data_IF_113364079868
#
_entry.id   IF_113364079868
#
_cell.length_a   1.000
_cell.length_b   1.000
_cell.length_c   1.000
_cell.angle_alpha   90.00
_cell.angle_beta   90.00
_cell.angle_gamma   90.00
#
_symmetry.space_group_name_H-M   'P 1'
#
loop_
_entity.id
_entity.type
_entity.pdbx_description
1 polymer ?
#
# COMPACT_ATOMS: atom_id res chain seq x y z
N UNK A 1 -4.80 -7.15 2.47
CA UNK A 1 -6.10 -6.51 1.61
C UNK A 1 -7.29 -6.61 3.03
N UNK A 2 -7.43 -5.05 3.53
CA UNK A 2 -8.57 -4.80 4.62
C UNK A 2 -9.80 -4.34 3.14
N UNK A 3 -10.42 -5.55 3.15
CA UNK A 3 -11.88 -5.18 2.09
C UNK A 3 -12.30 -3.96 3.71
N UNK A 4 -12.24 -2.78 3.47
CA UNK A 4 -13.49 -1.99 4.85
C UNK A 4 -14.72 -2.98 4.23
N UNK A 5 -15.38 -3.72 4.31
CA UNK A 5 -16.97 -4.13 4.55
C UNK A 5 -17.10 -3.40 6.10
N UNK A 6 -17.92 -2.30 5.74
CA UNK A 6 -18.71 -1.85 6.92
C UNK A 6 -19.40 -2.73 7.72
N UNK A 7 -18.85 -4.11 7.92
CA UNK A 7 -19.83 -5.13 7.96
C UNK A 7 -19.02 -5.64 9.69
N UNK A 8 -19.54 -4.92 10.65
CA UNK A 8 -18.78 -5.00 12.17
C UNK A 8 -19.07 -4.46 12.84
N UNK A 9 -20.63 -4.65 13.52
CA UNK A 9 -20.30 -3.73 15.11
C UNK A 9 -21.50 -2.44 15.35
N UNK A 10 -22.36 -2.60 15.82
CA UNK A 10 -23.58 -1.58 15.80
C UNK A 10 -23.31 -0.66 16.21
N UNK A 11 -22.98 0.25 15.85
CA UNK A 11 -22.76 2.07 15.70
C UNK A 11 -23.44 3.06 15.17
N UNK A 12 -24.87 2.70 14.19
CA UNK A 12 -25.02 2.93 12.85
C UNK A 12 -25.84 4.38 12.78
N UNK A 13 -24.25 5.17 12.99
CA UNK A 13 -24.43 6.56 12.11
C UNK A 13 -23.66 6.66 10.97
N UNK A 14 -23.54 6.78 9.71
CA UNK A 14 -22.44 6.94 8.96
C UNK A 14 -22.85 8.51 8.93
N UNK A 15 -21.76 9.19 8.45
CA UNK A 15 -21.85 10.74 8.38
C UNK A 15 -20.95 11.06 7.12
N UNK A 16 -21.42 11.80 6.43
CA UNK A 16 -20.42 11.99 4.61
C UNK A 16 -19.96 13.48 5.19
N UNK A 17 -18.80 12.68 5.17
CA UNK A 17 -17.61 14.25 5.10
C UNK A 17 -17.14 14.08 3.50
N UNK A 18 -17.02 15.72 3.80
CA UNK A 18 -16.37 16.49 2.36
C UNK A 18 -15.05 16.57 2.40
N UNK A 19 -14.72 15.98 1.37
CA UNK A 19 -12.94 15.44 1.13
C UNK A 19 -12.73 17.16 0.52
N UNK A 20 -13.44 17.77 -0.21
CA UNK A 20 -13.16 19.26 -0.31
C UNK A 20 -13.84 19.75 0.08
N UNK A 21 -13.11 20.52 1.75
CA UNK A 21 -14.61 21.65 2.34
C UNK A 21 -15.30 22.95 1.80
N UNK A 22 -16.48 22.46 2.14
CA UNK A 22 -17.43 23.65 1.73
C UNK A 22 -17.04 25.13 1.85
N UNK A 23 -16.10 25.26 3.08
CA UNK A 23 -15.42 26.53 3.18
C UNK A 23 -14.70 27.22 2.03
N UNK A 24 -14.15 26.70 1.39
CA UNK A 24 -13.25 26.88 0.47
C UNK A 24 -13.98 26.10 -1.09
N UNK A 25 -14.86 26.90 -1.19
CA UNK A 25 -15.83 26.03 -2.03
C UNK A 25 -15.83 26.68 -3.52
N UNK A 26 -15.53 27.89 -3.28
CA UNK A 26 -15.19 28.73 -4.79
C UNK A 26 -14.16 28.73 -5.21
N UNK A 27 -12.60 28.61 -4.14
CA UNK A 27 -12.10 27.72 -4.27
C UNK A 27 -11.69 26.89 -5.97
N UNK A 28 -12.12 25.44 -5.07
CA UNK A 28 -12.15 24.09 -6.16
C UNK A 28 -13.61 24.57 -6.79
N UNK A 29 -14.32 25.06 -6.91
CA UNK A 29 -14.62 25.36 -8.14
C UNK A 29 -14.33 25.83 -9.49
N UNK A 30 -13.34 26.74 -9.09
CA UNK A 30 -12.15 27.85 -9.94
C UNK A 30 -11.29 26.55 -10.55
N UNK A 31 -10.92 25.89 -10.06
CA UNK A 31 -10.28 24.69 -10.52
C UNK A 31 -11.48 23.51 -11.34
N UNK A 32 -12.62 23.75 -11.45
CA UNK A 32 -13.00 22.61 -11.77
C UNK A 32 -13.05 21.22 -10.98
N UNK A 33 -13.45 21.50 -9.60
CA UNK A 33 -13.81 20.34 -8.47
C UNK A 33 -14.79 20.47 -7.98
N UNK A 34 -16.26 20.04 -8.36
CA UNK A 34 -17.74 20.00 -7.41
C UNK A 34 -17.44 19.55 -6.46
N UNK A 35 -17.48 20.34 -5.31
CA UNK A 35 -17.11 19.76 -3.77
C UNK A 35 -17.97 18.81 -3.70
N UNK A 36 -19.06 19.31 -4.21
CA UNK A 36 -20.43 18.32 -3.29
C UNK A 36 -20.46 16.73 -4.27
N UNK A 37 -19.55 16.34 -4.86
CA UNK A 37 -19.74 15.01 -5.67
C UNK A 37 -18.58 14.25 -4.91
N UNK A 38 -17.60 15.08 -3.77
CA UNK A 38 -16.63 14.80 -3.31
C UNK A 38 -16.58 13.63 -1.79
N UNK A 39 -17.86 13.25 -1.53
CA UNK A 39 -18.53 13.06 -0.10
C UNK A 39 -17.83 11.91 -0.36
N UNK A 40 -16.92 11.59 0.71
CA UNK A 40 -17.30 9.96 1.59
C UNK A 40 -18.13 9.87 2.93
N UNK A 41 -18.66 8.30 2.84
CA UNK A 41 -19.57 7.60 4.13
C UNK A 41 -18.38 7.29 5.03
N UNK A 42 -18.31 7.75 6.18
CA UNK A 42 -17.54 7.61 7.24
C UNK A 42 -18.34 7.13 8.91
N UNK A 43 -17.69 6.43 9.42
CA UNK A 43 -17.90 6.05 10.95
C UNK A 43 -18.28 7.38 11.30
N UNK A 44 -19.00 7.66 12.47
CA UNK A 44 -19.25 8.87 13.39
C UNK A 44 -17.61 9.20 14.22
N UNK A 45 -17.12 7.96 14.53
CA UNK A 45 -15.79 7.88 14.77
C UNK A 45 -14.50 8.56 14.26
N UNK A 46 -14.19 7.92 12.59
CA UNK A 46 -13.70 8.31 12.04
C UNK A 46 -13.90 10.17 11.54
N UNK A 47 -15.52 10.26 11.69
CA UNK A 47 -16.01 11.38 11.11
C UNK A 47 -15.42 12.36 12.24
N UNK A 48 -15.63 12.43 13.36
CA UNK A 48 -15.88 13.69 14.34
C UNK A 48 -14.87 13.29 15.80
N UNK A 49 -14.25 11.54 15.65
CA UNK A 49 -14.00 11.65 17.13
C UNK A 49 -12.22 12.08 17.17
N UNK A 50 -11.99 12.01 18.79
CA UNK A 50 -10.50 12.53 19.09
C UNK A 50 -9.29 12.01 18.73
N UNK A 51 -9.04 10.79 17.86
CA UNK A 51 -8.04 10.13 17.31
C UNK A 51 -7.62 10.62 16.59
N UNK A 52 -6.34 10.23 15.95
CA UNK A 52 -5.11 10.92 15.07
C UNK A 52 -5.21 10.55 13.93
N UNK A 53 -6.70 9.69 13.52
CA UNK A 53 -6.82 9.00 12.28
C UNK A 53 -8.35 9.79 12.08
N UNK A 54 -9.01 10.58 12.48
CA UNK A 54 -10.22 11.16 12.74
C UNK A 54 -10.26 12.55 11.82
N UNK A 55 -10.84 12.90 10.87
CA UNK A 55 -11.15 13.83 10.18
C UNK A 55 -11.55 15.36 10.80
N UNK A 56 -11.94 15.25 11.87
CA UNK A 56 -12.60 16.51 12.89
C UNK A 56 -10.77 16.89 13.94
N UNK A 57 -10.72 16.02 14.21
CA UNK A 57 -9.64 15.68 15.20
C UNK A 57 -8.21 16.17 14.85
N UNK A 58 -7.88 15.57 13.25
CA UNK A 58 -6.38 16.27 12.57
C UNK A 58 -6.44 17.43 11.91
N UNK A 59 -7.56 18.25 11.91
CA UNK A 59 -7.97 19.41 11.57
C UNK A 59 -7.77 19.83 10.15
N UNK A 60 -8.75 18.81 9.38
CA UNK A 60 -8.51 18.63 7.99
C UNK A 60 -8.63 19.85 7.12
N UNK A 61 -9.84 20.87 7.38
CA UNK A 61 -10.27 22.03 7.26
C UNK A 61 -8.88 23.33 7.25
N UNK A 62 -7.98 23.15 8.22
CA UNK A 62 -6.99 23.49 8.47
C UNK A 62 -5.68 23.08 7.18
N UNK A 63 -4.97 22.07 7.06
CA UNK A 63 -4.40 21.76 6.46
C UNK A 63 -5.14 21.87 4.53
N UNK A 64 -5.80 21.78 4.68
CA UNK A 64 -6.92 22.66 3.38
C UNK A 64 -6.35 24.29 3.34
N UNK A 65 -6.41 25.01 4.51
CA UNK A 65 -6.11 26.50 4.60
C UNK A 65 -4.83 26.48 4.22
N UNK A 66 -4.10 26.06 5.08
CA UNK A 66 -2.78 26.00 4.55
C UNK A 66 -2.30 25.49 3.33
N UNK A 67 -2.56 24.37 2.36
CA UNK A 67 -2.24 24.06 1.78
C UNK A 67 -2.36 25.20 0.17
N UNK A 68 -3.62 26.05 0.54
CA UNK A 68 -4.47 26.51 -0.38
C UNK A 68 -3.44 27.94 -0.42
N UNK A 69 -3.66 28.57 1.05
CA UNK A 69 -2.82 30.23 1.00
C UNK A 69 -1.56 29.79 0.29
N UNK A 70 -0.34 28.52 0.40
CA UNK A 70 0.83 28.57 0.10
C UNK A 70 0.75 28.33 -1.31
N UNK A 71 -0.27 27.81 -1.84
CA UNK A 71 -0.53 27.59 -3.58
C UNK A 71 -2.03 28.14 -4.34
N UNK A 72 -1.91 29.10 -4.43
CA UNK A 72 -3.03 29.43 -4.78
C UNK A 72 -3.04 29.50 -6.23
N UNK A 73 -2.87 29.02 -7.17
CA UNK A 73 -2.45 28.50 -8.76
C UNK A 73 -2.30 26.99 -8.79
N UNK A 74 -2.53 26.18 -7.51
CA UNK A 74 -2.65 24.65 -7.61
C UNK A 74 -3.75 24.24 -9.13
N UNK A 75 -2.94 23.89 -9.67
CA UNK A 75 -3.89 22.73 -10.85
C UNK A 75 -4.52 21.86 -10.21
N UNK A 76 -5.88 21.10 -10.46
CA UNK A 76 -6.77 20.20 -10.21
C UNK A 76 -5.85 19.05 -9.93
N UNK A 77 -4.76 18.57 -10.86
CA UNK A 77 -4.13 17.47 -10.45
C UNK A 77 -3.15 17.62 -8.72
N UNK A 78 -2.97 18.81 -9.01
CA UNK A 78 -2.23 19.26 -7.38
C UNK A 78 -2.76 19.07 -6.26
N UNK A 79 -4.03 19.34 -6.04
CA UNK A 79 -5.19 19.30 -5.34
C UNK A 79 -5.95 18.20 -4.73
N UNK A 80 -5.70 16.95 -6.02
CA UNK A 80 -6.08 15.75 -6.43
C UNK A 80 -4.78 15.01 -5.59
N UNK A 81 -3.49 15.53 -5.63
CA UNK A 81 -2.24 14.93 -4.71
C UNK A 81 -2.34 15.41 -3.55
N UNK A 82 -2.64 16.07 -3.13
CA UNK A 82 -2.59 17.00 -2.12
C UNK A 82 -3.85 16.17 -0.96
N UNK A 83 -4.79 15.69 -1.53
CA UNK A 83 -5.98 15.07 -1.30
C UNK A 83 -5.74 14.13 -0.82
N UNK A 84 -5.15 13.19 -1.71
CA UNK A 84 -4.15 11.79 -1.35
C UNK A 84 -3.15 11.89 -0.47
N UNK A 85 -2.68 12.90 -0.42
CA UNK A 85 -1.90 12.94 1.05
C UNK A 85 -2.09 12.56 1.85
N UNK A 86 -3.38 13.69 2.51
CA UNK A 86 -3.84 14.04 3.32
C UNK A 86 -4.80 12.69 3.99
N UNK A 87 -5.00 12.11 3.13
CA UNK A 87 -5.92 10.55 3.52
C UNK A 87 -4.57 9.41 3.53
N UNK A 88 -3.55 9.58 3.04
CA UNK A 88 -2.46 8.68 3.13
C UNK A 88 -1.95 9.03 4.48
N UNK A 89 -2.19 10.19 5.34
CA UNK A 89 -1.77 10.72 6.60
C UNK A 89 -2.52 9.60 7.90
N UNK A 90 -3.64 9.55 7.08
CA UNK A 90 -5.19 9.13 8.34
C UNK A 90 -4.92 7.86 7.96
N UNK A 91 -4.05 6.72 7.27
CA UNK A 91 -4.20 5.24 7.05
C UNK A 91 -5.22 4.77 6.37
N UNK A 92 -6.31 6.27 5.14
CA UNK A 92 -7.22 5.51 4.64
C UNK A 92 -6.38 4.68 3.18
N UNK A 93 -7.13 3.41 3.12
CA UNK A 93 -6.44 2.79 2.15
C UNK A 93 -7.58 2.41 1.34
N UNK A 94 -7.37 1.78 -0.14
CA UNK A 94 -8.23 1.14 -0.71
C UNK A 94 -9.15 1.93 -2.04
N UNK A 95 -10.14 1.34 -2.25
CA UNK A 95 -11.15 2.07 -3.15
C UNK A 95 -11.76 3.18 -2.79
N UNK A 96 -11.52 4.65 -3.02
CA UNK A 96 -13.15 5.51 -2.64
C UNK A 96 -14.20 5.68 -3.54
N UNK A 97 -15.44 5.13 -3.11
CA UNK A 97 -16.55 5.73 -4.03
C UNK A 97 -17.14 6.70 -3.60
N UNK A 98 -17.02 7.76 -4.25
CA UNK A 98 -17.36 9.05 -4.11
C UNK A 98 -19.12 9.30 -4.03
N UNK A 99 -19.70 9.91 -3.11
CA UNK A 99 -21.04 10.22 -2.79
C UNK A 99 -21.58 11.57 -3.00
N UNK A 100 -22.07 12.04 -3.73
CA UNK A 100 -22.83 13.42 -3.95
C UNK A 100 -23.45 13.43 -2.56
N UNK A 101 -22.78 14.67 -1.98
CA UNK A 101 -23.46 15.33 -0.47
C UNK A 101 -24.59 15.53 -0.30
N UNK A 102 -25.08 16.52 -2.05
CA UNK A 102 -26.60 16.60 -2.29
C UNK A 102 -27.65 15.50 -2.79
N UNK A 103 -27.57 14.67 -3.19
CA UNK A 103 -28.07 13.74 -3.94
C UNK A 103 -28.07 12.43 -2.42
N UNK A 104 -27.15 12.33 -2.20
CA UNK A 104 -26.81 11.04 -1.04
C UNK A 104 -26.58 10.03 -2.23
N UNK A 105 -26.34 10.10 -3.20
CA UNK A 105 -25.93 8.94 -4.10
C UNK A 105 -24.76 9.36 -4.99
N UNK A 106 -24.14 7.43 -5.28
CA UNK A 106 -23.04 7.96 -5.52
C UNK A 106 -22.49 8.75 -6.97
N UNK A 107 -21.69 9.39 -6.30
CA UNK A 107 -21.47 10.58 -7.87
C UNK A 107 -20.70 9.93 -9.09
N UNK A 108 -20.84 8.50 -9.04
CA UNK A 108 -19.78 7.88 -10.77
C UNK A 108 -18.74 8.53 -10.52
N UNK A 109 -17.99 9.05 -9.66
CA UNK A 109 -16.16 9.29 -9.49
C UNK A 109 -15.89 8.41 -8.49
N UNK A 110 -14.90 8.01 -8.58
CA UNK A 110 -14.15 6.71 -8.45
C UNK A 110 -12.15 7.06 -8.05
N UNK A 111 -12.47 7.01 -6.93
CA UNK A 111 -10.63 7.18 -6.22
C UNK A 111 -9.86 6.02 -6.13
N UNK A 112 -8.80 4.90 -6.93
CA UNK A 112 -8.03 4.27 -6.12
C UNK A 112 -7.06 5.08 -5.53
N UNK A 113 -7.25 4.74 -4.00
CA UNK A 113 -6.02 5.51 -3.51
C UNK A 113 -4.91 4.72 -3.47
N UNK A 114 -4.92 3.46 -2.97
CA UNK A 114 -3.77 2.48 -2.75
C UNK A 114 -5.06 0.92 -3.05
N UNK A 115 -5.48 0.64 -4.04
CA UNK A 115 -5.91 -0.75 -4.41
C UNK A 115 -4.20 -1.75 -5.25
N UNK A 116 -3.41 -1.07 -5.19
CA UNK A 116 -2.63 -0.90 -6.47
C UNK A 116 -0.87 -2.04 -5.39
N UNK A 117 -0.93 -1.07 -4.10
CA UNK A 117 0.42 -1.37 -3.38
C UNK A 117 1.37 -2.19 -4.30
N UNK A 118 1.24 -3.19 -4.81
CA UNK A 118 2.11 -4.40 -4.34
C UNK A 118 1.79 -4.49 -5.95
N UNK A 119 0.85 -4.69 -6.98
CA UNK A 119 0.61 -4.47 -8.36
C UNK A 119 1.69 -3.48 -8.90
N UNK A 120 1.55 -2.44 -8.28
CA UNK A 120 1.71 -1.12 -8.64
C UNK A 120 3.49 -0.50 -8.22
N UNK A 121 4.01 -1.43 -7.64
CA UNK A 121 5.17 -1.80 -7.13
C UNK A 121 6.34 -2.63 -8.52
N UNK A 122 5.54 -3.80 -8.30
CA UNK A 122 5.25 -4.59 -9.13
C UNK A 122 5.81 -4.35 -10.72
N UNK A 123 5.04 -3.57 -11.26
CA UNK A 123 4.69 -3.10 -12.42
C UNK A 123 6.03 -1.59 -12.30
N UNK A 124 6.10 -0.81 -11.61
CA UNK A 124 6.84 0.29 -11.26
C UNK A 124 8.77 -0.23 -11.21
N UNK A 125 8.77 -1.46 -10.52
CA UNK A 125 10.13 -1.88 -10.85
C UNK A 125 10.89 -2.80 -11.87
N UNK A 126 9.10 -3.50 -12.59
CA UNK A 126 9.59 -4.07 -13.71
C UNK A 126 9.54 -3.04 -14.72
N UNK A 127 9.30 -1.83 -14.75
CA UNK A 127 9.55 -0.42 -15.41
C UNK A 127 11.22 -0.11 -14.95
N UNK A 128 11.34 0.13 -14.01
CA UNK A 128 13.04 0.55 -13.36
C UNK A 128 13.77 -0.64 -13.68
N UNK A 129 13.24 -1.97 -13.85
CA UNK A 129 14.21 -3.14 -14.30
C UNK A 129 14.80 -3.40 -15.78
N UNK A 130 13.70 -3.06 -16.94
CA UNK A 130 13.53 -2.85 -18.51
C UNK A 130 14.26 -1.26 -18.79
N UNK A 131 14.10 -0.59 -17.52
CA UNK A 131 14.61 1.06 -18.00
C UNK A 131 16.41 0.33 -17.96
N UNK A 132 16.89 -0.05 -16.70
CA UNK A 132 18.59 -0.30 -16.89
C UNK A 132 18.85 -1.57 -17.53
N UNK A 133 18.19 -2.06 -17.92
CA UNK A 133 18.92 -3.54 -18.61
C UNK A 133 18.33 -3.30 -19.97
N UNK A 134 17.35 -2.94 -20.56
CA UNK A 134 16.83 -2.81 -21.79
C UNK A 134 15.59 -3.80 -21.85
N UNK A 135 14.32 -3.72 -22.63
CA UNK A 135 13.60 -4.93 -22.98
C UNK A 135 13.72 -6.42 -23.83
N UNK A 136 15.11 -6.38 -24.19
CA UNK A 136 15.68 -7.28 -25.01
C UNK A 136 17.21 -8.45 -24.02
N UNK A 137 17.38 -7.45 -22.93
CA UNK A 137 18.34 -8.23 -21.79
C UNK A 137 17.65 -9.47 -21.50
N UNK A 138 18.61 -10.44 -21.16
CA UNK A 138 18.91 -11.94 -20.55
C UNK A 138 17.72 -11.57 -19.57
N UNK A 139 18.07 -10.60 -18.71
CA UNK A 139 17.70 -10.49 -17.06
C UNK A 139 16.08 -10.42 -16.92
N UNK A 140 15.45 -9.44 -18.05
CA UNK A 140 14.05 -9.22 -18.73
C UNK A 140 13.53 -10.76 -19.14
N UNK A 141 14.25 -11.46 -20.02
CA UNK A 141 13.82 -12.62 -20.95
C UNK A 141 13.60 -13.48 -20.07
N UNK A 142 14.74 -13.87 -18.72
CA UNK A 142 14.40 -14.88 -17.71
C UNK A 142 13.61 -14.64 -16.98
N UNK A 143 12.97 -13.30 -16.48
CA UNK A 143 12.01 -13.37 -15.55
C UNK A 143 10.21 -13.44 -16.14
N UNK A 144 9.99 -12.76 -17.61
CA UNK A 144 9.61 -13.20 -19.00
C UNK A 144 8.90 -15.05 -18.60
N UNK A 145 10.14 -15.47 -18.35
CA UNK A 145 9.97 -17.36 -18.84
C UNK A 145 9.88 -17.67 -17.26
N UNK A 146 10.22 -17.17 -16.46
CA UNK A 146 9.96 -17.84 -14.60
C UNK A 146 8.18 -17.73 -14.57
N UNK A 147 7.89 -16.57 -14.87
CA UNK A 147 6.66 -16.27 -14.43
C UNK A 147 5.47 -16.93 -15.98
N UNK A 148 6.00 -16.86 -17.09
CA UNK A 148 4.83 -17.97 -17.71
C UNK A 148 5.36 -19.30 -17.22
N UNK A 149 6.23 -20.10 -17.06
CA UNK A 149 6.20 -21.18 -16.68
C UNK A 149 5.64 -21.48 -15.49
N UNK A 150 5.53 -20.70 -14.28
CA UNK A 150 4.72 -20.23 -13.08
C UNK A 150 2.88 -20.86 -13.24
N UNK A 151 2.84 -20.04 -14.52
CA UNK A 151 1.53 -19.96 -14.75
C UNK A 151 1.00 -20.99 -15.55
N UNK A 152 1.98 -21.64 -16.17
CA UNK A 152 1.61 -23.15 -17.18
C UNK A 152 1.73 -24.29 -16.36
N UNK A 153 2.29 -23.96 -15.16
CA UNK A 153 2.12 -24.97 -14.08
C UNK A 153 0.94 -25.33 -13.43
N UNK A 154 0.09 -23.71 -13.47
CA UNK A 154 -0.88 -23.49 -12.31
C UNK A 154 -1.89 -23.86 -13.73
N UNK A 155 -2.11 -24.07 -14.90
CA UNK A 155 -3.27 -24.73 -15.90
C UNK A 155 -3.23 -22.85 -16.68
N UNK A 156 -2.71 -21.59 -16.08
CA UNK A 156 -3.38 -20.81 -16.93
C UNK A 156 -2.50 -20.50 -18.53
N UNK A 157 -3.96 -20.38 -19.69
CA UNK A 157 -2.72 -19.74 -20.70
C UNK A 157 -2.24 -18.42 -20.57
N UNK A 158 -1.78 -17.96 -21.06
CA UNK A 158 -1.05 -17.09 -20.79
C UNK A 158 -0.42 -16.05 -22.06
N UNK A 159 -1.00 -14.71 -22.02
CA UNK A 159 -0.18 -13.79 -22.62
C UNK A 159 1.25 -13.40 -21.81
N UNK A 160 2.27 -12.71 -22.84
CA UNK A 160 3.31 -12.60 -22.56
C UNK A 160 3.72 -11.98 -21.59
N UNK A 161 2.96 -10.66 -21.48
CA UNK A 161 2.31 -9.60 -19.88
C UNK A 161 2.26 -10.46 -18.85
N UNK A 162 1.34 -10.98 -18.90
CA UNK A 162 1.03 -11.73 -17.29
C UNK A 162 2.29 -12.58 -16.89
N UNK A 163 2.87 -12.87 -17.54
CA UNK A 163 4.28 -14.23 -17.45
C UNK A 163 5.09 -13.36 -16.74
N UNK A 164 5.15 -11.79 -17.27
CA UNK A 164 6.44 -10.55 -16.85
C UNK A 164 6.24 -10.35 -15.41
N UNK A 165 4.54 -10.03 -15.16
CA UNK A 165 4.10 -9.46 -13.94
C UNK A 165 4.56 -10.85 -12.64
N UNK A 166 4.02 -12.21 -12.97
CA UNK A 166 4.61 -13.07 -12.02
C UNK A 166 5.36 -13.70 -11.88
N UNK A 167 6.09 -13.52 -13.02
CA UNK A 167 7.98 -13.56 -12.66
C UNK A 167 8.35 -12.23 -11.55
N UNK A 168 8.22 -11.46 -12.00
CA UNK A 168 8.76 -10.03 -10.80
C UNK A 168 7.74 -10.43 -9.57
N UNK A 169 6.80 -10.93 -9.50
CA UNK A 169 6.26 -11.47 -7.94
C UNK A 169 7.06 -12.24 -7.08
N UNK A 170 7.63 -13.56 -7.74
CA UNK A 170 8.16 -14.45 -7.67
C UNK A 170 10.02 -13.55 -6.93
N UNK A 171 10.64 -12.52 -7.98
CA UNK A 171 11.54 -12.35 -7.46
C UNK A 171 11.48 -11.63 -5.97
N UNK A 172 10.13 -10.81 -5.95
CA UNK A 172 9.91 -10.15 -4.44
C UNK A 172 9.86 -10.90 -3.45
N UNK A 173 9.31 -12.21 -3.27
CA UNK A 173 9.17 -12.92 -2.64
C UNK A 173 10.24 -13.27 -2.26
N UNK A 174 11.09 -14.02 -3.27
CA UNK A 174 12.54 -14.49 -3.06
C UNK A 174 12.92 -13.57 -2.13
N UNK A 175 13.36 -12.83 -2.48
CA UNK A 175 14.22 -11.84 -2.04
C UNK A 175 13.42 -11.25 -0.06
N UNK A 176 12.72 -11.37 -0.55
CA UNK A 176 11.81 -11.26 1.22
C UNK A 176 12.52 -11.83 1.76
N UNK A 177 12.00 -13.46 1.60
CA UNK A 177 12.26 -14.64 2.28
C UNK A 177 13.92 -14.59 2.22
N UNK A 178 14.26 -14.30 1.19
CA UNK A 178 16.33 -14.52 1.72
C UNK A 178 17.03 -13.44 2.40
N UNK A 179 16.46 -12.34 2.39
CA UNK A 179 16.69 -10.93 3.51
C UNK A 179 15.76 -11.65 5.54
N UNK A 180 14.87 -12.21 4.77
CA UNK A 180 14.03 -12.98 6.43
C UNK A 180 14.95 -13.99 7.22
N UNK A 181 15.52 -15.14 5.96
CA UNK A 181 16.18 -15.39 6.15
C UNK A 181 17.84 -15.42 6.48
N UNK A 182 18.22 -14.63 6.17
CA UNK A 182 19.53 -14.01 6.72
C UNK A 182 19.42 -12.91 7.87
N UNK A 183 18.84 -12.41 8.16
CA UNK A 183 18.21 -11.94 9.42
C UNK A 183 17.71 -13.19 10.42
N UNK A 184 16.78 -14.00 10.52
CA UNK A 184 16.57 -15.09 11.54
C UNK A 184 17.54 -16.21 11.60
N UNK A 185 18.54 -16.32 10.55
CA UNK A 185 19.58 -17.76 10.81
C UNK A 185 20.71 -17.29 11.90
N UNK A 186 21.08 -16.34 11.79
CA UNK A 186 22.05 -16.24 13.05
C UNK A 186 21.43 -16.20 13.95
N UNK A 187 19.96 -16.14 14.60
CA UNK A 187 19.40 -16.50 15.77
C UNK A 187 19.11 -17.72 16.13
N UNK A 188 18.28 -18.80 15.07
CA UNK A 188 18.33 -19.87 14.59
C UNK A 188 19.33 -20.58 15.14
N UNK A 189 20.23 -20.18 14.67
CA UNK A 189 22.17 -20.63 14.80
C UNK A 189 22.59 -20.90 16.31
N UNK A 190 22.31 -19.52 16.84
CA UNK A 190 22.99 -19.64 18.31
C UNK A 190 21.86 -19.95 19.21
N UNK A 191 20.18 -20.05 18.84
CA UNK A 191 19.65 -20.70 19.50
C UNK A 191 19.54 -22.46 19.66
N UNK A 192 20.15 -23.33 18.35
CA UNK A 192 20.04 -24.48 18.18
C UNK A 192 21.93 -24.75 18.85
N UNK A 193 23.06 -23.76 18.90
CA UNK A 193 23.87 -24.08 19.83
C UNK A 193 23.85 -24.44 21.28
N UNK A 194 22.89 -22.87 21.46
CA UNK A 194 22.42 -22.46 23.18
C UNK A 194 21.68 -24.60 23.69
N UNK A 195 20.92 -24.46 22.77
CA UNK A 195 20.03 -26.24 23.24
C UNK A 195 21.19 -27.30 22.76
N UNK A 196 22.40 -27.38 22.84
CA UNK A 196 23.31 -28.45 22.23
C UNK A 196 23.44 -28.86 20.83
N UNK A 197 22.48 -28.79 20.22
CA UNK A 197 22.39 -29.69 18.71
C UNK A 197 23.15 -29.63 18.05
N UNK A 198 24.27 -28.43 17.77
CA UNK A 198 25.23 -28.41 17.01
C UNK A 198 26.40 -28.69 18.12
N UNK A 199 26.65 -28.41 19.18
CA UNK A 199 28.08 -28.40 19.78
C UNK A 199 28.52 -30.10 20.18
N UNK A 200 27.50 -31.19 20.06
CA UNK A 200 28.07 -32.06 21.05
C UNK A 200 28.84 -33.05 20.05
N UNK A 201 30.33 -32.50 19.98
CA UNK A 201 31.71 -33.30 18.75
C UNK A 201 33.08 -32.91 19.79
N UNK A 202 32.77 -32.41 20.61
CA UNK A 202 34.20 -31.89 20.88
C UNK A 202 34.91 -31.91 22.71
N UNK A 203 33.86 -32.66 23.18
CA UNK A 203 34.14 -32.45 24.50
C UNK A 203 34.59 -33.70 25.36
N UNK A 204 34.56 -35.10 24.76
CA UNK A 204 35.33 -36.48 25.32
C UNK A 204 36.45 -36.57 24.65
N UNK A 205 38.03 -35.95 25.50
CA UNK A 205 38.82 -36.12 25.69
C UNK A 205 40.34 -34.87 26.58
N UNK A 206 39.73 -35.38 27.24
CA UNK A 206 40.85 -34.49 28.54
C UNK A 206 40.80 -35.52 29.77
N UNK A 207 41.55 -36.84 29.66
CA UNK A 207 41.26 -37.07 30.94
C UNK A 207 42.74 -37.67 31.21
N UNK A 208 43.05 -37.46 32.38
CA UNK A 208 44.62 -37.76 32.70
C UNK A 208 45.54 -38.91 32.59
N UNK A 209 46.94 -39.03 32.34
CA UNK A 209 48.07 -39.05 32.31
C UNK A 209 48.53 -38.10 33.50
N UNK A 210 49.20 -38.05 34.53
CA UNK A 210 49.60 -39.45 35.28
C UNK A 210 51.11 -39.58 34.69
N UNK A 211 51.60 -38.16 35.58
CA UNK A 211 53.52 -38.81 35.63
C UNK A 211 53.46 -37.88 36.64
#
# INVERSE_FOLDING_TARGET
MIILFLTGCDDKKVEIHHLYPQEFKSFFESKGINVDDYGINLTKELHRGANVNSFHGTQWNKEWRDYIINNKNASKVNLEKQLKQMLENRDFSGRIHYINYRTKQPSGIYADLFGVSMIGFIGKFGNFIIGLFGTSSSIVVFFIWIGTLTLSILGFNTRQEAGFLVGIGFIVVFLILSVTIWIIYPYLYAWLIGIGIIGGVGATGLQSAGD
#
